data_IF_404772316036
#
_entry.id   IF_404772316036
#
_cell.length_a   1.000
_cell.length_b   1.000
_cell.length_c   1.000
_cell.angle_alpha   90.00
_cell.angle_beta   90.00
_cell.angle_gamma   90.00
#
_symmetry.space_group_name_H-M   'P 1'
#
loop_
_entity.id
_entity.type
_entity.pdbx_description
1 polymer ?
#
# COMPACT_ATOMS: atom_id res chain seq x y z
N UNK A 1 -2.90 -13.32 -11.85
CA UNK A 1 -3.79 -12.22 -11.22
C UNK A 1 -3.49 -10.48 -11.92
N UNK A 2 -3.89 -10.19 -12.75
CA UNK A 2 -3.75 -9.21 -13.19
C UNK A 2 -4.09 -7.68 -12.33
N UNK A 3 -4.73 -7.86 -11.13
CA UNK A 3 -4.52 -6.92 -10.32
C UNK A 3 -5.25 -7.26 -9.38
N UNK A 4 -4.19 -6.16 -8.15
CA UNK A 4 -4.63 -6.86 -6.66
C UNK A 4 -5.07 -5.31 -5.87
N UNK A 5 -5.76 -5.53 -5.00
CA UNK A 5 -5.96 -4.48 -4.02
C UNK A 5 -5.60 -4.57 -2.85
N UNK A 6 -5.03 -3.62 -1.74
CA UNK A 6 -4.48 -4.35 -0.32
C UNK A 6 -4.00 -3.12 0.21
N UNK A 7 -4.24 -3.02 1.87
CA UNK A 7 -4.11 -1.96 2.60
C UNK A 7 -2.53 -1.62 2.40
N UNK A 8 -2.65 -0.45 2.97
CA UNK A 8 -1.05 0.43 2.84
C UNK A 8 -1.12 1.48 3.84
N UNK A 9 -1.68 1.70 4.96
CA UNK A 9 -2.39 2.53 5.94
C UNK A 9 -2.66 1.91 6.83
N UNK A 10 -2.38 2.76 8.05
CA UNK A 10 -2.92 2.68 9.25
C UNK A 10 -2.43 1.50 10.26
N UNK A 11 -0.87 1.61 10.53
CA UNK A 11 -0.17 0.36 10.29
C UNK A 11 0.62 0.67 11.58
N UNK A 12 1.12 2.12 11.83
CA UNK A 12 1.77 2.72 13.16
C UNK A 12 1.01 2.90 14.21
N UNK A 13 1.13 2.11 15.21
CA UNK A 13 0.40 2.15 16.29
C UNK A 13 1.17 2.53 17.91
N UNK A 14 3.12 2.87 17.25
CA UNK A 14 3.65 2.98 18.33
C UNK A 14 3.53 4.07 19.09
N UNK A 15 3.59 4.40 20.49
CA UNK A 15 3.99 3.20 21.86
C UNK A 15 3.07 2.20 22.08
N UNK A 16 1.48 2.77 21.59
CA UNK A 16 0.64 1.61 21.79
C UNK A 16 0.56 -0.09 21.67
N UNK A 17 1.38 -0.37 20.72
CA UNK A 17 1.40 -1.30 20.22
C UNK A 17 3.46 -1.00 20.24
N UNK A 18 4.33 -1.88 21.08
CA UNK A 18 5.47 -1.72 21.51
C UNK A 18 6.51 -1.87 20.24
N UNK A 19 6.04 -2.44 19.03
CA UNK A 19 7.05 -2.21 17.56
C UNK A 19 6.37 -1.73 16.92
N UNK A 20 7.22 -0.59 16.45
CA UNK A 20 6.90 0.59 15.40
C UNK A 20 6.74 -0.38 14.32
N UNK A 21 5.67 0.32 13.42
CA UNK A 21 5.39 -0.86 11.85
C UNK A 21 4.74 -1.60 12.04
N UNK A 22 4.24 -2.13 13.43
CA UNK A 22 3.68 -3.87 13.48
C UNK A 22 2.42 -3.53 14.06
N UNK A 23 1.14 -3.65 13.29
CA UNK A 23 0.14 -3.60 13.20
C UNK A 23 -0.19 -5.38 13.55
N UNK A 24 -1.60 -5.81 14.31
CA UNK A 24 -2.12 -7.51 14.11
C UNK A 24 -3.57 -6.70 13.30
N UNK A 25 -3.85 -5.77 12.75
CA UNK A 25 -4.82 -5.56 11.96
C UNK A 25 -4.62 -5.02 10.14
N UNK A 26 -3.25 -4.39 10.30
CA UNK A 26 -2.83 -3.96 8.99
C UNK A 26 -1.56 -4.23 8.69
N UNK A 27 -1.30 -4.37 7.43
CA UNK A 27 -0.24 -4.46 7.01
C UNK A 27 0.36 -3.03 6.44
N UNK A 28 1.87 -3.02 6.13
CA UNK A 28 2.17 -1.78 6.10
C UNK A 28 2.42 -2.15 4.56
N UNK A 29 3.13 -1.04 3.50
CA UNK A 29 3.83 -0.92 2.20
C UNK A 29 4.06 -2.22 2.08
N UNK A 30 5.58 -2.36 2.61
CA UNK A 30 6.54 -3.45 2.39
C UNK A 30 5.57 -4.86 2.56
N UNK A 31 4.72 -5.30 3.58
CA UNK A 31 4.12 -6.62 3.77
C UNK A 31 3.41 -6.37 2.99
N UNK A 32 2.60 -5.87 2.40
CA UNK A 32 1.80 -5.70 0.94
C UNK A 32 2.14 -6.50 -0.60
N UNK A 33 3.20 -5.60 -0.48
CA UNK A 33 3.94 -6.05 -1.73
C UNK A 33 5.10 -7.22 -1.67
N UNK A 34 5.44 -7.85 -0.56
CA UNK A 34 6.06 -9.00 0.06
C UNK A 34 4.28 -10.04 -0.70
N UNK A 35 3.34 -9.90 -0.25
CA UNK A 35 2.25 -10.72 0.01
C UNK A 35 1.70 -10.57 -1.86
N UNK A 36 1.86 -9.52 -2.25
CA UNK A 36 1.26 -9.43 -3.86
C UNK A 36 2.30 -10.54 -5.22
N UNK A 37 3.98 -9.82 -4.43
CA UNK A 37 4.46 -10.78 -4.93
C UNK A 37 4.77 -12.38 -4.87
N UNK A 38 4.12 -12.75 -3.80
CA UNK A 38 3.85 -14.57 -3.61
C UNK A 38 2.75 -14.74 -4.13
N UNK A 39 1.70 -13.87 -4.37
CA UNK A 39 0.56 -14.20 -5.22
C UNK A 39 0.48 -13.82 -6.56
N UNK A 40 1.85 -13.25 -7.16
CA UNK A 40 2.35 -13.27 -8.41
C UNK A 40 0.94 -12.55 -8.95
N UNK A 41 0.81 -11.52 -8.58
CA UNK A 41 -0.12 -10.20 -9.11
C UNK A 41 1.08 -9.47 -9.97
N UNK A 42 0.72 -8.87 -10.95
CA UNK A 42 1.26 -7.68 -11.96
C UNK A 42 1.03 -6.54 -11.31
N UNK A 43 -0.23 -6.19 -11.30
CA UNK A 43 -0.02 -4.38 -10.40
C UNK A 43 -0.82 -4.22 -9.04
N UNK A 44 -0.45 -3.78 -8.48
CA UNK A 44 -0.88 -3.79 -6.91
C UNK A 44 -1.99 -1.99 -6.58
N UNK A 45 -2.89 -1.99 -6.64
CA UNK A 45 -3.30 -1.16 -5.85
C UNK A 45 -3.27 -0.72 -4.52
N UNK A 46 -2.71 0.37 -3.61
CA UNK A 46 -2.85 0.56 -2.30
C UNK A 46 -3.99 1.41 -1.92
N UNK A 47 -4.56 1.02 -0.77
CA UNK A 47 -5.62 1.37 -0.42
C UNK A 47 -5.77 1.74 1.06
N UNK A 48 -6.40 2.32 1.89
CA UNK A 48 -7.25 2.46 3.12
C UNK A 48 -6.00 3.18 3.34
N UNK A 49 -5.75 4.40 2.83
CA UNK A 49 -4.49 5.57 3.29
C UNK A 49 -5.72 6.97 3.16
N UNK A 50 -4.82 8.17 4.13
CA UNK A 50 -5.20 9.19 3.75
C UNK A 50 -6.57 10.02 3.81
N UNK A 51 -7.61 9.15 4.01
CA UNK A 51 -9.10 9.09 4.52
C UNK A 51 -8.90 10.25 5.62
N UNK A 52 -8.49 9.65 6.94
CA UNK A 52 -8.18 9.86 8.03
C UNK A 52 -7.41 9.52 8.86
N UNK A 53 -7.00 10.38 9.72
CA UNK A 53 -5.89 9.59 10.95
C UNK A 53 -6.22 8.95 11.55
N UNK A 54 -5.85 7.70 11.48
CA UNK A 54 -6.53 6.39 12.02
C UNK A 54 -5.53 5.96 13.09
N UNK A 55 -3.86 6.22 12.73
CA UNK A 55 -3.01 5.45 13.33
C UNK A 55 -1.50 6.49 13.64
N UNK A 56 -0.47 5.93 13.75
CA UNK A 56 0.78 7.20 14.17
C UNK A 56 1.83 7.80 12.76
N UNK A 57 1.59 7.09 11.77
CA UNK A 57 2.21 7.03 10.75
C UNK A 57 1.51 8.56 9.93
N UNK A 58 2.80 9.58 9.26
CA UNK A 58 2.19 10.68 8.63
C UNK A 58 1.34 10.15 7.26
N UNK A 59 0.31 11.05 7.29
CA UNK A 59 -0.82 10.68 6.52
C UNK A 59 -0.26 10.41 4.87
N UNK A 60 0.95 11.01 4.56
CA UNK A 60 1.64 10.96 3.06
C UNK A 60 2.51 10.01 2.85
N UNK A 61 2.47 9.16 4.52
CA UNK A 61 3.95 8.19 4.48
C UNK A 61 3.14 6.86 3.29
N UNK A 62 1.94 6.48 3.50
CA UNK A 62 1.94 5.23 3.02
C UNK A 62 1.99 4.98 1.11
N UNK A 63 1.82 6.13 0.54
CA UNK A 63 2.01 6.41 -1.08
C UNK A 63 3.31 6.41 -1.08
N UNK A 64 4.04 7.16 -0.32
CA UNK A 64 5.52 7.62 -0.94
C UNK A 64 6.08 6.33 -0.53
N UNK A 65 5.98 5.34 0.59
CA UNK A 65 6.90 4.24 1.06
C UNK A 65 6.36 3.01 0.48
N UNK A 66 4.81 3.16 -0.59
CA UNK A 66 4.87 1.62 -1.38
C UNK A 66 5.64 2.12 -2.42
N UNK A 67 5.73 3.22 -3.07
CA UNK A 67 6.26 3.54 -4.65
C UNK A 67 7.80 3.37 -4.12
N UNK A 68 8.23 3.67 -2.94
CA UNK A 68 9.50 3.82 -3.00
C UNK A 68 10.49 2.03 -2.80
N UNK A 69 9.62 1.59 -2.45
CA UNK A 69 9.79 -0.16 -2.21
C UNK A 69 9.55 -0.66 -2.95
N UNK A 70 8.73 -0.70 -3.72
CA UNK A 70 7.78 -1.30 -5.44
C UNK A 70 9.18 -2.57 -5.95
N UNK A 71 10.30 -2.04 -6.50
CA UNK A 71 11.16 -2.26 -7.23
C UNK A 71 12.20 -3.46 -6.03
N UNK A 72 12.21 -3.11 -4.76
CA UNK A 72 12.70 -4.24 -4.26
C UNK A 72 12.17 -5.44 -3.88
N UNK A 73 10.80 -5.34 -4.35
CA UNK A 73 9.40 -6.67 -3.95
C UNK A 73 8.96 -7.21 -5.94
N UNK A 74 10.12 -6.34 -6.67
CA UNK A 74 9.97 -7.25 -8.08
C UNK A 74 8.93 -6.71 -9.11
N UNK A 75 8.16 -5.58 -8.50
CA UNK A 75 7.54 -4.41 -9.58
C UNK A 75 7.87 -3.16 -9.93
N UNK A 76 7.93 -2.60 -11.24
CA UNK A 76 7.68 -1.16 -11.63
C UNK A 76 6.71 -0.52 -10.80
N UNK A 77 7.44 1.13 -10.45
CA UNK A 77 6.95 2.10 -9.83
C UNK A 77 5.25 2.09 -10.28
N UNK A 78 5.52 2.29 -11.47
CA UNK A 78 4.30 2.72 -12.40
C UNK A 78 2.80 1.43 -12.12
N UNK A 79 3.33 -0.03 -11.70
CA UNK A 79 2.80 -0.79 -11.36
C UNK A 79 2.23 -0.89 -9.89
N UNK A 80 3.12 -0.15 -8.61
CA UNK A 80 2.53 -0.02 -7.56
C UNK A 80 1.71 1.39 -7.67
N UNK A 81 0.12 1.22 -7.36
CA UNK A 81 -0.65 2.62 -7.66
C UNK A 81 -1.55 2.84 -6.48
N UNK A 82 -1.39 4.12 -6.78
CA UNK A 82 -1.89 4.71 -5.43
C UNK A 82 -3.00 6.07 -6.38
N UNK A 83 -3.91 5.94 -5.55
CA UNK A 83 -5.49 7.66 -6.21
C UNK A 83 -4.92 8.23 -5.35
N UNK A 84 -4.92 9.62 -6.38
CA UNK A 84 -5.02 10.90 -5.14
C UNK A 84 -6.61 10.95 -4.80
N UNK A 85 -6.86 11.55 -3.63
CA UNK A 85 -7.73 11.68 -3.32
C UNK A 85 -8.76 12.22 -3.98
N UNK A 86 -10.10 11.64 -3.73
CA UNK A 86 -11.11 11.82 -4.83
C UNK A 86 -10.88 11.28 -6.32
N UNK A 87 -9.62 10.95 -6.96
CA UNK A 87 -9.74 10.26 -8.42
C UNK A 87 -10.22 9.23 -8.15
N UNK A 88 -10.72 8.94 -9.78
CA UNK A 88 -11.75 7.66 -10.41
C UNK A 88 -10.39 7.44 -11.61
N UNK A 89 -10.64 6.07 -11.58
CA UNK A 89 -9.90 5.40 -12.61
C UNK A 89 -10.46 4.26 -13.13
N UNK A 90 -10.66 3.80 -14.77
CA UNK A 90 -11.46 2.91 -15.19
C UNK A 90 -10.76 1.60 -15.10
N UNK A 91 -11.15 0.65 -14.75
CA UNK A 91 -10.27 -0.48 -14.62
C UNK A 91 -9.62 -1.10 -15.67
N UNK A 92 -10.24 -0.90 -17.08
CA UNK A 92 -9.42 -0.67 -17.83
C UNK A 92 -8.01 -0.18 -18.51
N UNK A 93 -7.40 0.89 -17.64
CA UNK A 93 -6.79 1.43 -17.56
C UNK A 93 -5.50 1.06 -17.01
N UNK A 94 -6.54 0.89 -15.61
CA UNK A 94 -5.39 -0.12 -14.58
C UNK A 94 -4.80 -1.49 -15.19
N UNK A 95 -5.35 -2.11 -15.75
CA UNK A 95 -5.07 -3.31 -16.06
C UNK A 95 -4.22 -3.70 -17.44
N UNK A 96 -3.97 -2.28 -18.05
CA UNK A 96 -3.47 -2.28 -19.71
C UNK A 96 -2.12 -1.34 -19.24
#
# INVERSE_FOLDING_TARGET
IDLGFGNIGAYNFFPIVNVKDKSTAHANPEELLSLMRDLKVKKVVGMHWGTAILSLEPIWEPPVRFKANAEKFGFRKEDAITFKIGEIKKLEDLVN
#
